data_IF_713627172807
#
_entry.id   IF_713627172807
#
_cell.length_a   1.000
_cell.length_b   1.000
_cell.length_c   1.000
_cell.angle_alpha   90.00
_cell.angle_beta   90.00
_cell.angle_gamma   90.00
#
_symmetry.space_group_name_H-M   'P 1'
#
loop_
_entity.id
_entity.type
_entity.pdbx_description
1 polymer ?
#
# COMPACT_ATOMS: atom_id res chain seq x y z
N UNK A 1 58.56 9.20 -28.62
CA UNK A 1 58.21 7.89 -28.16
C UNK A 1 56.61 8.55 -27.07
N UNK A 2 55.84 8.60 -28.24
CA UNK A 2 54.35 9.32 -27.37
C UNK A 2 53.64 7.92 -26.71
N UNK A 3 53.00 8.50 -25.24
CA UNK A 3 52.82 7.30 -24.38
C UNK A 3 51.16 7.32 -24.77
N UNK A 4 50.14 6.37 -24.86
CA UNK A 4 49.23 5.83 -25.07
C UNK A 4 48.37 6.36 -23.77
N UNK A 5 47.26 7.22 -24.13
CA UNK A 5 46.68 7.72 -22.88
C UNK A 5 45.36 6.40 -23.44
N UNK A 6 45.01 5.93 -21.90
CA UNK A 6 43.76 5.22 -21.57
C UNK A 6 42.63 6.03 -21.25
N UNK A 7 40.96 5.72 -21.75
CA UNK A 7 40.43 6.43 -21.98
C UNK A 7 39.01 6.08 -21.08
N UNK A 8 39.06 6.67 -19.71
CA UNK A 8 38.36 6.21 -18.35
C UNK A 8 37.04 5.93 -18.93
N UNK A 9 36.65 4.41 -18.51
CA UNK A 9 35.64 4.06 -18.36
C UNK A 9 33.91 4.63 -18.17
N UNK A 10 33.95 5.64 -17.54
CA UNK A 10 32.76 6.15 -17.49
C UNK A 10 32.16 7.27 -18.70
N UNK A 11 33.23 7.17 -20.09
CA UNK A 11 32.36 7.69 -20.87
C UNK A 11 31.69 6.53 -21.92
N UNK A 12 31.93 5.31 -21.54
CA UNK A 12 30.81 4.41 -22.42
C UNK A 12 29.66 4.48 -22.13
N UNK A 13 28.78 4.88 -22.46
CA UNK A 13 27.33 4.82 -22.72
C UNK A 13 26.58 3.24 -22.48
N UNK A 14 26.02 2.87 -21.47
CA UNK A 14 25.94 1.42 -21.20
C UNK A 14 24.37 1.27 -22.28
N UNK A 15 24.20 0.43 -23.04
CA UNK A 15 23.22 0.37 -23.90
C UNK A 15 22.60 -0.90 -23.31
N UNK A 16 20.92 -0.82 -22.81
CA UNK A 16 19.99 -2.02 -22.29
C UNK A 16 19.96 -2.73 -23.52
N UNK A 17 20.10 -4.17 -23.15
CA UNK A 17 19.42 -5.38 -23.54
C UNK A 17 18.19 -5.39 -24.41
N UNK A 18 17.22 -5.90 -25.22
CA UNK A 18 16.68 -5.82 -25.30
C UNK A 18 15.89 -7.23 -24.44
N UNK A 19 14.42 -7.65 -23.86
CA UNK A 19 13.65 -8.69 -23.38
C UNK A 19 13.41 -8.99 -24.46
N UNK A 20 13.55 -10.03 -24.92
CA UNK A 20 12.59 -11.03 -25.71
C UNK A 20 11.44 -11.45 -24.92
N UNK A 21 10.15 -10.69 -25.79
CA UNK A 21 9.01 -11.84 -25.24
C UNK A 21 8.53 -12.80 -25.88
N UNK A 22 8.09 -13.94 -25.83
CA UNK A 22 7.63 -14.97 -26.82
C UNK A 22 5.75 -15.62 -26.27
N UNK A 23 5.69 -14.83 -26.91
CA UNK A 23 4.11 -15.72 -26.84
C UNK A 23 4.21 -17.19 -27.70
N UNK A 24 3.33 -18.02 -26.59
CA UNK A 24 3.41 -19.42 -27.12
C UNK A 24 1.43 -19.27 -27.57
N UNK A 25 1.17 -20.44 -28.41
CA UNK A 25 0.54 -19.92 -29.56
C UNK A 25 -0.83 -20.58 -28.78
N UNK A 26 -2.01 -20.16 -29.33
CA UNK A 26 -3.64 -20.87 -28.73
C UNK A 26 -3.66 -21.93 -29.22
N UNK A 27 -4.47 -23.22 -28.74
CA UNK A 27 -5.12 -24.08 -29.06
C UNK A 27 -6.10 -24.27 -29.39
N UNK A 28 -6.69 -25.46 -30.13
CA UNK A 28 -8.12 -24.86 -31.10
C UNK A 28 -9.10 -25.44 -29.88
N UNK A 29 -10.16 -25.14 -30.05
CA UNK A 29 -11.05 -25.46 -29.91
C UNK A 29 -11.88 -26.92 -30.17
N UNK A 30 -12.48 -27.95 -29.57
CA UNK A 30 -13.31 -29.29 -29.69
C UNK A 30 -14.85 -28.51 -29.65
N UNK A 31 -15.43 -28.76 -30.35
CA UNK A 31 -16.96 -29.07 -31.24
C UNK A 31 -17.24 -29.83 -30.17
N UNK A 32 -18.20 -29.38 -28.72
CA UNK A 32 -18.47 -30.25 -27.99
C UNK A 32 -20.68 -30.39 -28.42
N UNK A 33 -21.54 -31.57 -28.68
CA UNK A 33 -22.69 -31.84 -29.33
C UNK A 33 -23.42 -31.58 -27.99
N UNK A 34 -24.48 -30.67 -28.12
CA UNK A 34 -26.05 -30.10 -27.37
C UNK A 34 -26.43 -31.66 -26.95
N UNK A 35 -26.18 -32.00 -25.62
CA UNK A 35 -27.13 -33.22 -25.07
C UNK A 35 -28.35 -32.24 -24.26
N UNK A 36 -29.54 -32.87 -24.81
CA UNK A 36 -30.69 -31.76 -23.97
C UNK A 36 -30.94 -32.78 -22.68
N UNK A 37 -30.34 -32.20 -21.34
CA UNK A 37 -30.84 -32.85 -20.28
C UNK A 37 -32.13 -32.60 -19.32
N UNK A 38 -33.36 -33.26 -19.40
CA UNK A 38 -33.90 -32.97 -18.67
C UNK A 38 -33.60 -32.78 -16.94
N UNK A 39 -33.75 -31.39 -16.71
CA UNK A 39 -33.75 -31.44 -15.30
C UNK A 39 -35.30 -31.67 -14.46
N UNK A 40 -35.28 -32.82 -13.30
CA UNK A 40 -36.78 -33.19 -12.84
C UNK A 40 -36.72 -32.25 -11.91
N UNK A 41 -37.31 -31.49 -11.80
CA UNK A 41 -37.74 -30.20 -10.71
C UNK A 41 -38.92 -30.66 -9.94
N UNK A 42 -38.70 -31.22 -8.50
CA UNK A 42 -40.07 -31.68 -7.83
C UNK A 42 -40.91 -30.20 -8.03
N UNK A 43 -42.21 -30.97 -8.37
CA UNK A 43 -43.41 -30.10 -9.05
C UNK A 43 -43.74 -29.70 -7.33
N UNK A 44 -43.48 -28.60 -7.06
CA UNK A 44 -44.32 -27.82 -5.80
C UNK A 44 -45.91 -27.20 -6.28
N UNK A 45 -46.80 -27.41 -5.54
CA UNK A 45 -47.98 -26.89 -5.52
C UNK A 45 -47.84 -25.16 -5.91
N UNK A 46 -49.23 -25.23 -6.48
CA UNK A 46 -49.27 -23.65 -7.20
C UNK A 46 -49.98 -22.77 -5.53
N UNK A 47 -50.12 -23.62 -4.85
CA UNK A 47 -50.41 -22.60 -3.30
C UNK A 47 -49.36 -22.40 -2.85
N UNK A 48 -48.35 -22.88 -2.43
CA UNK A 48 -47.26 -22.71 -2.07
C UNK A 48 -46.60 -21.64 -2.15
N UNK A 49 -46.52 -21.34 -3.84
CA UNK A 49 -45.69 -20.19 -4.52
C UNK A 49 -46.89 -19.03 -4.45
N UNK A 50 -47.88 -19.09 -4.35
CA UNK A 50 -49.01 -17.83 -4.33
C UNK A 50 -48.74 -17.35 -2.46
N UNK A 51 -48.52 -18.38 -1.89
CA UNK A 51 -48.25 -17.75 -0.89
C UNK A 51 -46.78 -16.87 -0.29
N UNK A 52 -45.95 -16.96 -0.78
CA UNK A 52 -44.56 -16.53 -1.08
C UNK A 52 -44.93 -15.19 -1.48
N UNK A 53 -45.39 -14.98 -2.47
CA UNK A 53 -45.83 -13.77 -3.36
C UNK A 53 -46.76 -12.74 -2.97
N UNK A 54 -47.50 -13.24 -2.07
CA UNK A 54 -48.31 -12.34 -0.98
C UNK A 54 -47.45 -11.61 0.41
N UNK A 55 -46.19 -12.26 0.87
CA UNK A 55 -45.91 -11.91 1.63
C UNK A 55 -43.98 -10.80 1.31
N UNK A 56 -43.90 -11.10 -0.05
CA UNK A 56 -42.97 -10.32 -0.37
C UNK A 56 -44.02 -9.03 -1.36
N UNK A 57 -43.31 -7.65 -1.26
CA UNK A 57 -43.62 -6.72 -2.09
C UNK A 57 -43.65 -6.78 -3.16
N UNK A 58 -44.38 -6.22 -4.05
CA UNK A 58 -44.24 -6.30 -5.35
C UNK A 58 -43.05 -5.32 -6.48
N UNK A 59 -42.16 -5.96 -6.39
CA UNK A 59 -41.35 -5.73 -7.40
C UNK A 59 -41.27 -6.21 -8.50
N UNK A 60 -41.08 -5.33 -9.91
CA UNK A 60 -41.63 -6.09 -11.29
C UNK A 60 -39.83 -6.65 -11.05
N UNK A 61 -39.70 -8.31 -11.72
CA UNK A 61 -38.36 -8.55 -11.82
C UNK A 61 -37.61 -7.94 -13.04
N UNK A 62 -37.37 -7.36 -13.16
CA UNK A 62 -35.78 -6.76 -14.49
C UNK A 62 -35.92 -7.75 -15.43
N UNK A 63 -36.48 -7.57 -16.34
CA UNK A 63 -35.82 -8.79 -17.37
C UNK A 63 -34.41 -9.16 -17.55
N UNK A 64 -34.46 -10.57 -17.52
CA UNK A 64 -32.99 -10.83 -17.61
C UNK A 64 -32.60 -11.05 -19.09
N UNK A 65 -33.60 -11.05 -19.89
CA UNK A 65 -33.38 -11.22 -21.49
C UNK A 65 -31.67 -10.28 -21.90
N UNK A 66 -31.29 -9.38 -20.98
CA UNK A 66 -30.33 -8.80 -21.72
C UNK A 66 -29.17 -8.45 -20.87
N UNK A 67 -28.97 -9.79 -20.00
CA UNK A 67 -27.94 -10.07 -18.93
C UNK A 67 -26.84 -11.18 -20.08
N UNK A 68 -25.75 -10.64 -20.46
CA UNK A 68 -24.86 -11.09 -20.84
C UNK A 68 -24.30 -12.51 -19.63
N UNK A 69 -24.52 -13.24 -20.13
CA UNK A 69 -23.76 -14.37 -19.14
C UNK A 69 -22.93 -14.12 -18.34
N UNK A 70 -23.33 -13.55 -17.09
CA UNK A 70 -22.02 -12.96 -16.11
C UNK A 70 -21.25 -13.96 -15.74
N UNK A 71 -20.11 -14.32 -16.25
CA UNK A 71 -19.34 -15.19 -15.74
C UNK A 71 -19.65 -16.29 -14.90
N UNK A 72 -19.83 -17.50 -14.92
CA UNK A 72 -20.52 -18.79 -14.51
C UNK A 72 -19.59 -18.41 -12.95
N UNK A 73 -20.68 -18.86 -11.90
CA UNK A 73 -20.64 -18.51 -10.56
C UNK A 73 -19.37 -19.98 -10.50
N UNK A 74 -18.34 -19.38 -9.76
CA UNK A 74 -16.75 -20.00 -10.04
C UNK A 74 -17.28 -21.36 -9.09
N UNK A 75 -17.38 -22.33 -10.00
CA UNK A 75 -17.88 -23.61 -9.68
C UNK A 75 -16.70 -23.74 -8.14
N UNK A 76 -17.26 -23.67 -7.01
CA UNK A 76 -16.67 -24.51 -5.62
C UNK A 76 -15.17 -25.33 -6.21
N UNK A 77 -14.47 -25.06 -5.61
CA UNK A 77 -13.20 -26.13 -5.94
C UNK A 77 -13.62 -27.20 -5.13
N UNK A 78 -14.39 -27.71 -5.33
CA UNK A 78 -14.80 -29.23 -4.26
C UNK A 78 -14.07 -30.25 -5.05
N UNK A 79 -13.12 -30.64 -4.84
CA UNK A 79 -12.50 -31.56 -4.53
C UNK A 79 -12.40 -32.49 -6.01
N UNK A 80 -13.09 -31.84 -7.38
CA UNK A 80 -13.18 -32.67 -8.32
C UNK A 80 -12.74 -32.47 -10.16
N UNK A 81 -11.36 -31.95 -10.09
CA UNK A 81 -11.09 -31.56 -11.04
C UNK A 81 -9.43 -32.64 -11.16
N UNK A 82 -9.09 -32.85 -10.02
CA UNK A 82 -8.05 -34.20 -10.38
C UNK A 82 -8.91 -35.81 -9.80
N UNK A 83 -9.81 -36.04 -10.47
CA UNK A 83 -10.08 -37.38 -10.19
C UNK A 83 -9.14 -38.00 -10.03
N UNK A 84 -8.53 -38.68 -8.36
CA UNK A 84 -7.15 -39.49 -8.45
C UNK A 84 -8.17 -40.94 -8.94
N UNK A 85 -8.06 -41.51 -9.64
CA UNK A 85 -8.53 -42.43 -10.30
C UNK A 85 -7.96 -43.68 -9.33
N UNK A 86 -8.35 -43.94 -8.22
CA UNK A 86 -7.87 -45.31 -7.21
C UNK A 86 -9.26 -45.30 -5.81
N UNK A 87 -9.16 -46.25 -4.90
CA UNK A 87 -9.82 -46.23 -3.55
C UNK A 87 -9.79 -45.22 -3.04
N UNK A 88 -10.54 -44.38 -2.48
CA UNK A 88 -10.35 -43.18 -1.52
C UNK A 88 -9.22 -43.68 -0.42
N UNK A 89 -8.54 -42.96 -0.07
CA UNK A 89 -7.39 -42.61 0.70
C UNK A 89 -8.05 -42.83 2.51
N UNK A 90 -7.95 -44.07 3.06
CA UNK A 90 -8.11 -44.57 3.86
C UNK A 90 -7.65 -43.45 5.16
N UNK A 91 -8.03 -42.66 6.30
CA UNK A 91 -7.12 -42.40 7.49
C UNK A 91 -5.89 -42.72 7.67
N UNK A 92 -5.93 -43.97 7.66
CA UNK A 92 -4.30 -44.47 7.77
C UNK A 92 -3.60 -43.90 6.33
N UNK A 93 -3.89 -44.04 5.54
CA UNK A 93 -2.95 -44.09 4.22
C UNK A 93 -2.81 -42.50 4.61
N UNK A 94 -3.56 -41.30 4.82
CA UNK A 94 -3.16 -39.89 4.73
C UNK A 94 -2.64 -39.63 6.10
N UNK A 95 -2.08 -40.35 7.25
CA UNK A 95 -1.54 -40.15 8.01
C UNK A 95 -0.02 -40.57 7.47
N UNK A 96 -0.13 -42.15 6.99
CA UNK A 96 1.64 -42.19 6.11
C UNK A 96 2.09 -41.52 4.94
N UNK A 97 1.16 -40.33 4.37
CA UNK A 97 1.54 -40.03 3.32
C UNK A 97 1.92 -38.52 3.69
N UNK A 98 1.43 -37.79 4.84
CA UNK A 98 1.89 -36.69 5.43
C UNK A 98 3.06 -37.04 6.40
N UNK A 99 3.70 -38.34 6.91
CA UNK A 99 4.75 -38.51 7.35
C UNK A 99 5.73 -39.50 6.37
N UNK A 100 5.46 -39.67 5.39
CA UNK A 100 6.33 -40.10 4.21
C UNK A 100 6.91 -38.50 3.32
N UNK A 101 8.96 -39.53 4.01
CA UNK A 101 9.82 -38.67 3.33
C UNK A 101 10.36 -39.13 2.10
N UNK A 102 11.15 -37.95 1.48
CA UNK A 102 11.68 -38.52 -0.04
C UNK A 102 13.00 -37.40 0.38
N UNK A 103 14.19 -38.19 -0.78
CA UNK A 103 15.18 -37.40 -0.90
C UNK A 103 14.79 -35.78 -1.22
N UNK A 104 15.67 -34.81 -0.47
CA UNK A 104 15.55 -33.61 -1.26
C UNK A 104 14.35 -32.73 -0.62
N UNK A 105 13.19 -33.06 0.05
CA UNK A 105 12.41 -32.85 0.86
C UNK A 105 12.96 -32.21 2.12
N UNK A 106 12.27 -31.34 2.69
CA UNK A 106 12.35 -30.35 3.85
C UNK A 106 12.53 -31.18 5.42
N UNK A 107 12.92 -30.99 6.06
CA UNK A 107 13.55 -32.17 7.54
C UNK A 107 12.42 -32.34 7.91
N UNK A 108 13.10 -33.93 8.60
CA UNK A 108 11.52 -34.51 8.92
C UNK A 108 11.07 -33.44 10.37
N UNK A 109 9.45 -34.11 10.96
CA UNK A 109 9.11 -33.63 12.54
C UNK A 109 10.09 -33.91 13.43
N UNK A 110 10.13 -33.11 14.66
CA UNK A 110 10.79 -33.32 15.39
C UNK A 110 12.37 -32.56 15.54
N UNK A 111 13.36 -32.26 13.87
CA UNK A 111 14.31 -31.50 13.72
C UNK A 111 14.17 -30.49 13.61
N UNK A 112 15.47 -29.84 14.43
CA UNK A 112 15.49 -28.23 14.38
C UNK A 112 15.45 -27.67 13.30
N UNK A 113 15.79 -28.04 12.26
CA UNK A 113 15.26 -27.23 10.98
C UNK A 113 13.90 -26.94 10.61
N UNK A 114 13.21 -28.17 10.80
CA UNK A 114 11.87 -28.13 11.13
C UNK A 114 11.39 -27.37 11.58
N UNK A 115 11.68 -27.33 13.04
CA UNK A 115 10.75 -26.49 13.64
C UNK A 115 11.04 -24.77 13.26
N UNK A 116 12.20 -24.51 12.81
CA UNK A 116 12.53 -22.98 12.66
C UNK A 116 11.65 -22.66 10.89
N UNK A 117 11.93 -23.57 10.10
CA UNK A 117 11.47 -23.07 9.23
C UNK A 117 9.54 -23.06 9.34
N UNK A 118 9.17 -23.83 10.19
CA UNK A 118 7.58 -23.89 10.35
C UNK A 118 7.37 -22.94 11.58
N UNK A 119 7.99 -22.52 12.50
CA UNK A 119 7.30 -21.71 13.31
C UNK A 119 7.20 -19.87 12.98
N UNK A 120 5.71 -19.95 12.91
CA UNK A 120 5.40 -18.26 12.25
C UNK A 120 6.30 -17.35 13.84
N UNK A 121 5.93 -17.61 14.75
CA UNK A 121 6.48 -16.61 16.15
C UNK A 121 8.16 -16.53 15.89
N UNK A 122 9.44 -17.42 15.57
CA UNK A 122 10.32 -16.65 15.06
C UNK A 122 10.73 -15.93 13.96
N UNK A 123 9.80 -16.60 12.93
CA UNK A 123 10.05 -15.51 11.53
C UNK A 123 9.77 -14.17 11.93
N UNK A 124 8.13 -13.97 12.66
CA UNK A 124 7.98 -12.79 12.78
C UNK A 124 8.50 -11.86 13.94
N UNK A 125 9.03 -12.82 14.90
CA UNK A 125 10.45 -12.35 15.83
C UNK A 125 11.48 -11.47 14.72
N UNK A 126 11.93 -12.56 13.99
CA UNK A 126 13.57 -11.88 13.43
C UNK A 126 13.09 -11.00 12.63
N UNK A 127 11.89 -10.90 11.57
CA UNK A 127 11.47 -9.78 10.81
C UNK A 127 11.71 -8.64 11.58
N UNK A 128 10.44 -8.79 12.49
CA UNK A 128 10.77 -7.27 13.55
C UNK A 128 11.69 -6.69 13.88
N UNK A 129 12.53 -7.66 14.32
CA UNK A 129 13.94 -7.44 15.02
C UNK A 129 14.53 -6.67 14.14
N UNK A 130 14.84 -6.65 12.92
CA UNK A 130 15.68 -6.21 11.65
C UNK A 130 15.12 -5.22 10.93
N UNK A 131 13.54 -4.96 10.93
CA UNK A 131 12.79 -3.54 10.68
C UNK A 131 13.24 -2.92 12.02
N UNK A 132 12.95 -3.64 13.27
CA UNK A 132 13.08 -2.23 14.36
C UNK A 132 14.83 -1.97 14.46
N UNK A 133 15.96 -3.01 14.45
CA UNK A 133 17.07 -2.54 14.06
C UNK A 133 17.20 -1.40 12.99
N UNK A 134 17.34 -1.80 11.73
CA UNK A 134 16.81 -1.13 10.70
C UNK A 134 16.22 0.72 11.13
N UNK A 135 15.12 0.62 11.58
CA UNK A 135 14.80 1.89 12.09
C UNK A 135 15.28 2.60 13.28
N UNK A 136 15.95 1.99 14.05
CA UNK A 136 16.57 3.18 15.14
C UNK A 136 17.93 3.52 14.39
N UNK A 137 18.70 2.59 13.65
CA UNK A 137 19.58 2.72 13.02
C UNK A 137 19.65 3.98 12.20
N UNK A 138 18.59 3.75 11.72
CA UNK A 138 18.28 5.22 10.26
C UNK A 138 18.28 6.18 11.14
N UNK A 139 17.09 6.29 12.11
CA UNK A 139 16.63 7.35 12.88
C UNK A 139 17.91 7.60 13.97
N UNK A 140 18.86 6.82 14.01
CA UNK A 140 20.22 7.52 14.62
C UNK A 140 21.10 8.13 13.87
N UNK A 141 21.00 7.73 12.62
CA UNK A 141 21.83 8.72 11.93
C UNK A 141 21.52 9.87 11.04
N UNK A 142 20.21 9.96 11.06
CA UNK A 142 19.43 10.72 10.78
C UNK A 142 19.64 11.96 12.09
N UNK A 143 19.76 11.58 13.38
CA UNK A 143 19.84 12.54 14.67
C UNK A 143 21.21 12.87 14.40
N UNK A 144 22.47 12.47 14.31
CA UNK A 144 23.56 12.69 14.55
C UNK A 144 23.95 13.76 13.12
N UNK A 145 23.39 13.48 11.94
CA UNK A 145 23.45 14.47 11.15
C UNK A 145 22.56 16.04 11.41
N UNK A 146 21.51 15.79 11.63
CA UNK A 146 20.51 16.94 11.70
C UNK A 146 20.90 17.85 13.23
N UNK A 147 21.15 17.13 13.98
CA UNK A 147 21.56 17.42 15.70
C UNK A 147 22.67 18.54 15.68
N UNK A 148 22.47 19.87 15.87
CA UNK A 148 23.41 20.63 16.66
C UNK A 148 24.28 20.60 17.73
N UNK A 149 23.91 19.15 18.89
CA UNK A 149 24.00 18.77 20.00
C UNK A 149 24.90 17.39 20.05
N UNK A 150 25.48 17.17 18.84
CA UNK A 150 26.17 16.15 18.69
C UNK A 150 27.06 15.51 19.50
N UNK A 151 28.21 16.69 19.96
CA UNK A 151 29.33 16.44 20.47
C UNK A 151 29.03 15.94 22.18
N UNK A 152 27.43 16.55 22.47
CA UNK A 152 27.01 16.04 24.32
C UNK A 152 26.47 14.73 24.38
N UNK A 153 26.29 13.71 22.99
CA UNK A 153 25.98 12.48 23.20
C UNK A 153 26.98 12.02 23.74
N UNK A 154 26.99 11.00 24.99
CA UNK A 154 27.82 10.18 25.29
C UNK A 154 28.73 9.06 24.28
N UNK A 155 29.66 9.17 24.87
CA UNK A 155 30.42 7.94 23.27
C UNK A 155 29.88 6.57 23.71
N UNK A 156 30.70 5.68 22.21
CA UNK A 156 30.37 4.73 22.99
C UNK A 156 30.99 3.87 23.64
N UNK A 157 32.23 3.94 24.24
CA UNK A 157 32.53 3.75 25.58
C UNK A 157 32.36 3.96 26.76
N UNK A 158 31.71 5.03 26.73
CA UNK A 158 31.13 5.97 27.52
C UNK A 158 29.41 4.88 28.41
N UNK A 159 29.05 4.27 27.46
CA UNK A 159 27.67 3.88 26.89
C UNK A 159 27.95 2.04 27.82
N UNK A 160 29.23 1.51 27.18
CA UNK A 160 29.58 0.28 28.39
C UNK A 160 30.00 0.61 29.82
N UNK A 161 30.21 1.86 30.03
CA UNK A 161 30.98 1.20 31.30
C UNK A 161 29.59 1.62 32.19
N UNK A 162 29.00 2.98 31.68
CA UNK A 162 27.77 3.94 32.55
C UNK A 162 26.81 3.60 31.73
N UNK A 163 25.92 2.47 31.78
CA UNK A 163 24.84 2.37 30.84
C UNK A 163 24.07 3.39 31.08
N UNK A 164 23.74 3.58 32.66
CA UNK A 164 22.16 4.19 33.11
C UNK A 164 22.47 5.93 32.55
N UNK A 165 23.31 6.58 33.21
CA UNK A 165 24.25 7.47 33.31
C UNK A 165 24.15 8.43 31.62
N UNK A 166 24.44 7.26 30.90
CA UNK A 166 24.46 7.49 28.93
C UNK A 166 23.52 7.74 28.88
N UNK A 167 22.19 6.65 29.60
CA UNK A 167 20.90 6.74 28.87
C UNK A 167 20.22 8.50 29.16
N UNK A 168 20.64 8.60 30.23
CA UNK A 168 20.07 9.98 31.11
C UNK A 168 20.87 11.29 29.99
N UNK A 169 21.93 11.10 30.42
CA UNK A 169 22.70 12.59 29.42
C UNK A 169 22.21 12.17 27.99
N UNK A 170 21.93 11.16 27.13
CA UNK A 170 20.86 10.76 25.47
C UNK A 170 19.38 11.55 25.96
N UNK A 171 19.05 11.29 26.73
CA UNK A 171 17.93 11.73 27.17
C UNK A 171 17.93 13.17 27.39
N UNK A 172 18.76 13.68 27.81
CA UNK A 172 18.66 15.18 27.96
C UNK A 172 19.19 16.26 26.84
N UNK A 173 20.07 15.41 26.17
CA UNK A 173 20.46 16.02 24.28
C UNK A 173 19.40 16.26 23.74
N UNK A 174 18.60 14.95 23.48
CA UNK A 174 17.37 14.80 23.18
C UNK A 174 16.42 15.46 23.09
N UNK A 175 15.56 16.03 24.27
CA UNK A 175 15.13 17.04 24.91
C UNK A 175 15.60 18.76 24.28
N UNK A 176 16.82 19.00 23.87
CA UNK A 176 17.46 19.85 23.69
C UNK A 176 17.54 20.33 22.54
N UNK A 177 17.49 18.36 21.90
CA UNK A 177 17.48 18.93 20.24
C UNK A 177 15.64 19.03 19.94
N UNK A 178 14.87 18.55 20.50
CA UNK A 178 13.38 18.31 20.68
C UNK A 178 13.15 19.60 20.57
N UNK A 179 13.43 20.60 22.13
CA UNK A 179 13.11 21.80 22.37
C UNK A 179 13.01 22.94 20.81
N UNK A 180 14.66 22.92 20.43
CA UNK A 180 15.49 23.49 19.20
C UNK A 180 14.33 23.64 18.15
N UNK A 181 14.19 21.90 17.84
CA UNK A 181 12.87 22.00 16.64
C UNK A 181 11.68 22.86 16.83
N UNK A 182 11.27 22.55 18.15
CA UNK A 182 10.45 22.88 18.26
C UNK A 182 10.13 24.58 18.18
N UNK A 183 11.16 25.34 18.67
CA UNK A 183 11.61 26.57 18.61
C UNK A 183 11.54 27.05 16.77
N UNK A 184 12.08 26.17 16.25
CA UNK A 184 12.40 26.53 14.57
C UNK A 184 11.31 26.34 13.58
N UNK A 185 9.98 25.16 14.48
CA UNK A 185 8.95 25.35 13.90
C UNK A 185 7.99 26.37 14.13
N UNK A 186 7.97 27.08 15.39
CA UNK A 186 7.45 27.71 15.87
C UNK A 186 7.73 29.13 15.27
N UNK A 187 8.77 29.57 14.95
CA UNK A 187 9.54 30.72 13.89
C UNK A 187 8.75 30.34 12.62
N UNK A 188 9.18 29.44 11.64
CA UNK A 188 8.39 29.04 10.20
C UNK A 188 6.51 29.29 10.51
N UNK A 189 5.95 28.78 11.64
CA UNK A 189 4.65 29.21 11.69
C UNK A 189 4.19 30.67 11.81
N UNK A 190 5.12 31.20 12.54
CA UNK A 190 5.03 33.10 12.82
C UNK A 190 5.31 33.51 11.23
N UNK A 191 6.29 33.09 10.88
CA UNK A 191 6.49 33.71 8.92
C UNK A 191 5.50 33.47 7.94
N UNK A 192 5.04 32.25 7.86
CA UNK A 192 3.48 31.92 7.31
C UNK A 192 2.45 32.81 7.87
N UNK A 193 2.16 32.75 9.30
CA UNK A 193 0.89 33.85 9.35
C UNK A 193 1.25 35.04 9.31
N UNK A 194 2.64 35.34 9.41
CA UNK A 194 2.95 37.37 8.83
C UNK A 194 2.66 37.61 8.09
N UNK A 195 3.22 36.69 6.84
CA UNK A 195 3.07 36.46 5.14
C UNK A 195 1.62 36.36 4.74
N UNK A 196 0.43 35.71 5.42
CA UNK A 196 -0.95 35.60 5.15
C UNK A 196 -1.44 36.86 5.71
N UNK A 197 -1.19 37.56 6.85
CA UNK A 197 -1.32 39.01 7.60
C UNK A 197 -1.49 39.84 5.91
N UNK A 198 -0.38 40.22 5.82
CA UNK A 198 0.76 41.27 4.92
C UNK A 198 -0.45 41.07 3.58
N UNK A 199 -0.85 39.48 3.23
CA UNK A 199 -1.10 39.44 1.65
C UNK A 199 -2.92 39.38 1.72
N UNK A 200 -3.41 39.41 3.13
CA UNK A 200 -4.73 39.97 3.35
C UNK A 200 -4.74 41.96 3.69
N UNK A 201 -3.67 42.44 3.94
CA UNK A 201 -3.43 43.33 4.37
C UNK A 201 -3.59 44.52 2.70
N UNK A 202 -2.68 43.96 1.85
CA UNK A 202 -2.57 44.42 0.45
C UNK A 202 -3.28 44.31 -0.60
N UNK A 203 -4.34 43.01 -0.46
CA UNK A 203 -5.90 42.96 -0.90
C UNK A 203 -6.76 44.21 0.05
N UNK A 204 -6.76 44.72 1.12
CA UNK A 204 -7.83 45.15 1.42
C UNK A 204 -7.25 46.84 0.73
N UNK A 205 -6.16 47.08 0.93
CA UNK A 205 -5.42 48.25 -0.02
C UNK A 205 -6.08 47.77 -1.75
N UNK A 206 -5.98 47.12 -1.78
CA UNK A 206 -6.00 47.08 -3.47
C UNK A 206 -7.37 47.14 -3.43
N UNK A 207 -8.27 46.62 -2.77
CA UNK A 207 -9.58 46.82 -2.63
C UNK A 207 -10.54 48.53 -3.00
N UNK A 208 -9.99 48.70 -1.12
CA UNK A 208 -9.96 50.66 -1.21
C UNK A 208 -9.30 51.40 -2.49
N UNK A 209 -8.04 51.46 -2.93
CA UNK A 209 -7.76 51.92 -3.91
C UNK A 209 -8.94 51.93 -5.03
N UNK A 210 -9.35 51.26 -5.74
CA UNK A 210 -10.49 50.63 -6.60
C UNK A 210 -11.30 51.58 -6.20
N UNK A 211 -12.24 51.26 -4.90
CA UNK A 211 -13.04 52.10 -4.27
C UNK A 211 -12.89 53.45 -4.36
N UNK A 212 -11.84 54.16 -4.01
CA UNK A 212 -11.19 55.85 -3.75
C UNK A 212 -11.38 56.01 -5.41
N UNK A 213 -11.00 55.40 -6.85
CA UNK A 213 -10.66 55.29 -8.04
C UNK A 213 -12.15 55.33 -8.37
N UNK A 214 -13.25 55.03 -8.19
CA UNK A 214 -14.58 54.79 -8.72
C UNK A 214 -14.75 53.39 -9.23
N UNK A 215 -14.03 52.80 -9.50
CA UNK A 215 -13.79 51.53 -10.20
C UNK A 215 -14.32 50.35 -8.97
N UNK A 216 -15.07 49.26 -9.35
CA UNK A 216 -15.28 48.32 -8.85
C UNK A 216 -13.87 46.91 -8.54
N UNK A 217 -14.37 46.27 -7.67
CA UNK A 217 -12.69 45.21 -7.67
C UNK A 217 -13.42 44.19 -8.13
N UNK A 218 -13.25 43.78 -9.34
CA UNK A 218 -13.69 42.59 -10.52
C UNK A 218 -12.76 41.23 -9.40
N UNK A 219 -13.03 40.60 -8.88
CA UNK A 219 -12.46 39.25 -7.99
C UNK A 219 -12.56 38.52 -9.88
N UNK A 220 -11.80 37.95 -10.19
CA UNK A 220 -11.64 36.89 -11.14
C UNK A 220 -12.24 36.01 -10.91
N UNK A 221 -13.32 35.13 -11.05
CA UNK A 221 -14.28 34.12 -10.96
C UNK A 221 -13.29 32.47 -10.87
N UNK A 222 -12.25 32.58 -11.67
CA UNK A 222 -11.30 31.60 -12.28
C UNK A 222 -10.39 31.02 -10.57
N UNK A 223 -10.22 32.14 -9.67
CA UNK A 223 -9.39 31.68 -8.66
C UNK A 223 -10.35 31.84 -7.32
N UNK A 224 -10.44 30.85 -6.62
CA UNK A 224 -10.55 30.92 -5.04
C UNK A 224 -9.42 31.81 -4.33
N UNK A 225 -9.30 31.90 -3.30
CA UNK A 225 -8.82 32.40 -1.88
C UNK A 225 -9.00 31.04 -0.68
N UNK A 226 -7.70 30.42 -0.61
CA UNK A 226 -8.01 29.91 0.27
C UNK A 226 -7.49 31.04 1.57
N UNK A 227 -7.79 29.88 2.76
CA UNK A 227 -7.72 30.88 4.40
C UNK A 227 -5.98 31.73 4.11
N UNK A 228 -5.06 30.70 3.54
CA UNK A 228 -3.66 30.65 3.68
C UNK A 228 -3.16 32.30 2.81
N UNK A 229 -4.91 32.73 2.28
CA UNK A 229 -4.47 34.20 1.23
C UNK A 229 -4.03 33.90 0.33
N UNK A 230 -3.75 33.17 -0.23
CA UNK A 230 -3.19 32.13 -1.60
C UNK A 230 -4.47 32.21 -2.64
N UNK A 231 -4.35 33.04 -3.55
CA UNK A 231 -4.96 32.41 -5.04
C UNK A 231 -4.99 31.39 -5.52
N UNK A 232 -5.34 30.46 -5.81
CA UNK A 232 -5.54 28.94 -6.04
C UNK A 232 -6.27 28.95 -7.50
N UNK A 233 -6.35 28.31 -8.59
CA UNK A 233 -7.30 28.49 -9.52
C UNK A 233 -8.32 27.39 -9.24
N UNK A 234 -9.54 27.54 -9.68
CA UNK A 234 -10.78 26.76 -9.62
C UNK A 234 -10.65 25.87 -10.45
N UNK A 235 -10.27 23.93 -10.12
CA UNK A 235 -9.83 23.28 -10.80
C UNK A 235 -10.89 22.34 -11.06
N UNK A 236 -11.26 22.19 -12.26
CA UNK A 236 -12.96 21.55 -12.22
C UNK A 236 -12.74 19.89 -12.66
N UNK A 237 -12.80 19.64 -11.46
CA UNK A 237 -12.67 17.74 -11.19
C UNK A 237 -14.04 17.07 -12.41
N UNK A 238 -13.73 16.13 -13.22
CA UNK A 238 -14.06 15.87 -13.89
C UNK A 238 -15.89 14.76 -13.81
N UNK A 239 -16.11 15.57 -12.42
CA UNK A 239 -17.60 15.26 -12.31
C UNK A 239 -18.34 16.59 -11.53
N UNK A 240 -17.64 18.14 -12.29
CA UNK A 240 -18.64 19.83 -12.63
C UNK A 240 -19.35 20.16 -11.17
N UNK A 241 -18.71 19.29 -10.14
CA UNK A 241 -18.82 20.20 -8.98
C UNK A 241 -17.28 21.05 -8.13
N UNK A 242 -18.15 22.34 -8.24
CA UNK A 242 -16.80 23.05 -7.96
C UNK A 242 -16.71 23.17 -5.95
N UNK A 243 -15.41 23.63 -5.84
CA UNK A 243 -15.47 24.03 -4.45
C UNK A 243 -14.63 25.47 -4.69
#
# INVERSE_FOLDING_TARGET
>A
MAALQSIPRFLLTRRPLPLLLRPHSLAALPTTTLRYASSSSKHRTLSEQFRRRREATPVIPQPDKYRPPSHGKRTPRSETAQRSYGPPLTEEDKKRMRTKKYPNMMSPEGTFSHWFLNNRGIHLWITMGILLSLAVAAWWMDFMHTTIYAELVPSRKDFMRHPWESIERFADVYRMHSNHLAGVYTEQRLKKAEDVEKRKQYRLERIREAEERGEEYVEDPRYYIGEDGVRRRRVKRWFGIWE
#
